data_IF_939009347269
#
_entry.id   IF_939009347269
#
_cell.length_a   1.000
_cell.length_b   1.000
_cell.length_c   1.000
_cell.angle_alpha   90.00
_cell.angle_beta   90.00
_cell.angle_gamma   90.00
#
_symmetry.space_group_name_H-M   'P 1'
#
loop_
_entity.id
_entity.type
_entity.pdbx_description
1 polymer ?
#
# COMPACT_ATOMS: atom_id res chain seq x y z
N UNK A 1 5.65 -12.25 -15.13
CA UNK A 1 5.36 -10.33 -15.89
C UNK A 1 5.49 -9.92 -14.27
N UNK A 2 6.42 -9.23 -14.31
CA UNK A 2 7.19 -8.51 -13.07
C UNK A 2 5.79 -7.26 -13.13
N UNK A 3 4.93 -7.03 -11.73
CA UNK A 3 4.06 -5.37 -12.05
C UNK A 3 5.30 -4.35 -11.92
N UNK A 4 5.34 -3.42 -12.29
CA UNK A 4 6.13 -2.55 -12.08
C UNK A 4 5.57 -1.66 -10.64
N UNK A 5 6.40 -1.21 -9.82
CA UNK A 5 6.62 -0.41 -8.55
C UNK A 5 5.34 0.68 -8.57
N UNK A 6 4.91 1.19 -9.18
CA UNK A 6 3.81 2.09 -10.07
C UNK A 6 2.51 1.88 -10.49
N UNK A 7 2.47 0.44 -10.32
CA UNK A 7 1.29 -0.21 -10.82
C UNK A 7 1.06 -0.96 -9.34
N UNK A 8 1.71 -1.29 -8.49
CA UNK A 8 1.59 -2.06 -7.61
C UNK A 8 1.44 -0.89 -6.58
N UNK A 9 1.35 0.14 -6.89
CA UNK A 9 0.89 0.83 -5.57
C UNK A 9 -0.30 1.51 -5.97
N UNK A 10 -0.60 1.61 -7.11
CA UNK A 10 -2.10 2.24 -7.61
C UNK A 10 -2.86 1.21 -7.38
N UNK A 11 -3.01 -0.56 -7.33
CA UNK A 11 -3.44 -1.49 -7.05
C UNK A 11 -3.72 -1.28 -5.18
N UNK A 12 -2.91 -1.27 -4.71
CA UNK A 12 -2.77 -1.26 -3.36
C UNK A 12 -3.63 0.02 -2.94
N UNK A 13 -3.50 1.46 -3.47
CA UNK A 13 -4.29 2.79 -2.79
C UNK A 13 -5.68 1.82 -3.45
N UNK A 14 -6.39 1.81 -4.52
CA UNK A 14 -7.74 1.58 -4.91
C UNK A 14 -7.96 0.23 -3.86
N UNK A 15 -7.18 -0.68 -3.30
CA UNK A 15 -7.64 -1.66 -2.36
C UNK A 15 -8.01 -1.11 -0.93
N UNK A 16 -6.83 -0.22 -0.39
CA UNK A 16 -7.31 0.55 0.48
C UNK A 16 -8.41 1.51 0.44
N UNK A 17 -8.43 2.29 -0.74
CA UNK A 17 -9.75 3.18 -0.51
C UNK A 17 -10.85 1.84 -1.08
N UNK A 18 -11.18 0.92 -0.82
CA UNK A 18 -12.30 0.07 -0.97
C UNK A 18 -12.66 -0.53 0.35
N UNK A 19 -11.65 -0.49 1.10
CA UNK A 19 -11.26 -1.04 2.86
C UNK A 19 -12.26 0.39 3.33
N UNK A 20 -11.67 1.71 3.01
CA UNK A 20 -12.20 2.57 3.83
C UNK A 20 -13.52 3.12 3.61
N UNK A 21 -14.26 2.68 2.67
CA UNK A 21 -15.37 3.31 2.38
C UNK A 21 -16.62 1.87 3.08
N UNK A 22 -16.00 0.59 3.21
CA UNK A 22 -16.74 -0.78 3.42
C UNK A 22 -15.62 -1.69 4.58
N UNK A 23 -15.21 -0.81 5.30
CA UNK A 23 -14.34 -1.73 6.96
C UNK A 23 -15.40 -2.95 7.73
N UNK A 24 -16.38 -2.71 7.72
CA UNK A 24 -17.33 -3.36 8.28
C UNK A 24 -17.06 -4.77 7.34
N UNK A 25 -17.14 -4.45 5.82
CA UNK A 25 -17.15 -5.56 4.98
C UNK A 25 -16.20 -6.78 5.10
N UNK A 26 -16.39 -8.12 5.88
CA UNK A 26 -15.35 -9.28 5.90
C UNK A 26 -14.79 -9.66 4.18
N UNK A 27 -15.81 -9.44 3.20
CA UNK A 27 -15.28 -9.69 1.78
C UNK A 27 -14.34 -9.12 1.53
N UNK A 28 -14.72 -7.87 1.58
CA UNK A 28 -13.49 -6.96 1.28
C UNK A 28 -11.92 -6.89 2.28
N UNK A 29 -12.26 -7.00 3.53
CA UNK A 29 -11.21 -7.40 4.38
C UNK A 29 -10.37 -8.93 3.82
N UNK A 30 -10.61 -9.31 4.01
CA UNK A 30 -10.51 -10.76 2.97
C UNK A 30 -9.90 -10.36 1.79
N UNK A 31 -10.39 -9.98 1.09
CA UNK A 31 -9.50 -9.29 -0.21
C UNK A 31 -8.55 -8.63 -0.27
N UNK A 32 -8.26 -7.66 0.35
CA UNK A 32 -7.36 -6.73 1.07
C UNK A 32 -5.75 -7.54 1.72
N UNK A 33 -6.32 -8.14 2.54
CA UNK A 33 -5.09 -9.36 3.44
C UNK A 33 -4.59 -10.21 2.24
N UNK A 34 -5.71 -10.29 1.40
CA UNK A 34 -4.68 -11.26 -0.01
C UNK A 34 -3.98 -10.30 -0.53
N UNK A 35 -4.75 -9.51 -1.44
CA UNK A 35 -4.23 -8.32 -1.94
C UNK A 35 -2.15 -7.42 -1.13
N UNK A 36 -2.20 -7.40 -0.05
CA UNK A 36 -1.31 -7.73 0.77
C UNK A 36 -0.28 -8.25 0.43
N UNK A 37 -0.59 -9.80 0.80
CA UNK A 37 -0.06 -10.90 0.84
C UNK A 37 0.70 -11.26 -0.53
N UNK A 38 0.07 -10.76 -1.93
CA UNK A 38 0.43 -10.74 -2.85
C UNK A 38 1.39 -9.86 -3.23
N UNK A 39 1.74 -8.39 -2.44
CA UNK A 39 2.26 -7.80 -2.78
C UNK A 39 3.87 -7.87 -2.71
N UNK A 40 4.53 -7.51 -3.78
CA UNK A 40 6.08 -7.46 -2.92
C UNK A 40 6.63 -6.38 -3.50
N UNK A 41 6.63 -5.21 -2.85
CA UNK A 41 6.68 -3.75 -2.92
C UNK A 41 8.44 -3.62 -3.00
N UNK A 42 9.14 -3.40 -4.11
CA UNK A 42 10.46 -3.52 -4.45
C UNK A 42 10.76 -2.00 -5.10
N UNK A 43 11.79 -1.25 -4.32
CA UNK A 43 12.30 -0.24 -4.91
C UNK A 43 13.27 -0.84 -6.09
N UNK A 44 13.13 0.22 -7.33
CA UNK A 44 14.20 -0.37 -8.72
C UNK A 44 15.38 0.48 -8.18
N UNK A 45 15.98 0.12 -8.63
CA UNK A 45 17.76 0.37 -9.18
C UNK A 45 17.70 1.79 -9.77
N UNK A 46 18.44 2.50 -8.85
CA UNK A 46 18.35 4.07 -8.88
C UNK A 46 17.40 4.88 -7.93
N UNK A 47 16.51 4.15 -7.50
CA UNK A 47 15.58 4.62 -6.57
C UNK A 47 16.43 6.16 -5.35
N UNK A 48 15.66 6.95 -4.80
CA UNK A 48 16.54 8.23 -4.16
C UNK A 48 16.22 7.16 -2.54
N UNK A 49 17.25 7.49 -1.71
CA UNK A 49 16.83 6.88 -0.30
C UNK A 49 15.84 7.00 0.26
N UNK A 50 14.87 8.25 -0.05
CA UNK A 50 14.00 8.49 0.31
C UNK A 50 12.98 7.60 -0.05
N UNK A 51 12.75 7.42 -1.79
CA UNK A 51 12.05 6.53 -2.27
C UNK A 51 12.00 5.20 -1.54
N UNK A 52 13.26 4.52 -1.27
CA UNK A 52 13.42 3.25 -0.67
C UNK A 52 12.61 3.16 0.79
N UNK A 53 13.04 4.42 1.67
CA UNK A 53 12.44 4.79 2.49
C UNK A 53 10.27 4.47 2.71
N UNK A 54 9.82 5.47 1.52
CA UNK A 54 8.46 5.12 1.51
C UNK A 54 7.96 4.15 1.29
N UNK A 55 9.10 2.87 0.84
CA UNK A 55 8.50 1.70 0.17
C UNK A 55 8.76 1.09 1.23
N UNK A 56 9.70 0.91 2.05
CA UNK A 56 9.46 0.07 3.64
C UNK A 56 8.72 0.69 3.93
N UNK A 57 8.25 1.63 4.46
CA UNK A 57 7.20 2.49 5.46
C UNK A 57 6.01 1.89 4.45
N UNK A 58 5.73 1.66 3.34
CA UNK A 58 4.15 1.47 3.00
C UNK A 58 3.97 0.00 3.51
N UNK A 59 5.45 -0.96 3.20
CA UNK A 59 5.41 -2.59 3.15
C UNK A 59 4.95 -2.64 5.01
N UNK A 60 5.30 -1.60 5.89
CA UNK A 60 5.58 -2.22 7.21
C UNK A 60 4.04 -1.69 7.60
N UNK A 61 3.53 -0.53 6.90
CA UNK A 61 1.90 -0.62 6.90
C UNK A 61 1.25 -1.35 6.69
N UNK A 62 1.17 -2.05 5.50
CA UNK A 62 0.56 -3.34 4.77
C UNK A 62 0.55 -4.78 5.55
N UNK A 63 1.63 -4.39 6.18
CA UNK A 63 1.76 -5.67 7.28
C UNK A 63 0.85 -5.86 8.37
N UNK A 64 1.22 -4.49 8.71
CA UNK A 64 0.42 -4.15 10.31
C UNK A 64 -0.88 -4.18 9.67
N UNK A 65 -1.67 -3.72 8.79
CA UNK A 65 -2.77 -3.73 8.11
C UNK A 65 -3.30 -5.45 8.27
N UNK A 66 -2.92 -6.38 7.15
CA UNK A 66 -2.89 -7.62 7.12
C UNK A 66 -2.96 -8.22 7.96
N UNK A 67 -1.89 -8.39 9.30
CA UNK A 67 -2.53 -8.87 10.54
C UNK A 67 -4.04 -8.68 11.36
N UNK A 68 -4.52 -7.41 11.14
CA UNK A 68 -5.24 -7.16 11.70
C UNK A 68 -6.43 -7.19 11.17
N UNK A 69 -6.48 -7.64 9.37
CA UNK A 69 -7.51 -8.27 8.78
C UNK A 69 -7.73 -9.80 9.14
N UNK A 70 -6.97 -10.66 9.77
CA UNK A 70 -6.79 -12.00 10.09
C UNK A 70 -7.21 -11.89 11.66
N UNK A 71 -7.34 -10.80 12.34
CA UNK A 71 -7.51 -11.36 13.83
C UNK A 71 -8.88 -11.37 14.20
N UNK A 72 -9.70 -12.04 15.11
CA UNK A 72 -11.33 -11.76 15.58
C UNK A 72 -10.83 -10.45 16.30
N UNK A 73 -12.03 -10.21 16.54
CA UNK A 73 -12.08 -9.10 17.76
C UNK A 73 -11.72 -7.28 16.90
N UNK A 74 -11.09 -7.36 16.09
CA UNK A 74 -10.60 -5.87 15.20
C UNK A 74 -11.77 -5.01 15.36
N UNK A 75 -11.83 -3.40 16.11
CA UNK A 75 -12.80 -2.31 15.54
C UNK A 75 -12.35 -1.79 14.25
N UNK A 76 -13.51 -1.99 13.57
CA UNK A 76 -13.53 -0.65 12.23
C UNK A 76 -13.13 -0.01 12.41
N UNK A 77 -13.01 1.03 13.59
CA UNK A 77 -12.42 2.21 13.61
C UNK A 77 -10.80 2.11 13.27
N UNK A 78 -10.26 1.07 14.25
CA UNK A 78 -8.73 0.87 13.94
C UNK A 78 -8.16 -0.16 12.57
N UNK A 79 -9.25 -0.58 11.57
CA UNK A 79 -9.19 -1.08 10.43
C UNK A 79 -8.90 0.24 9.68
N UNK A 80 -9.95 0.84 9.83
CA UNK A 80 -9.92 2.60 9.19
C UNK A 80 -8.73 3.56 9.36
N UNK A 81 -7.88 3.37 10.22
CA UNK A 81 -7.47 3.99 11.16
C UNK A 81 -6.07 3.93 10.02
N UNK A 82 -5.78 2.59 10.33
CA UNK A 82 -4.58 1.55 9.64
C UNK A 82 -4.47 1.88 8.39
N UNK A 83 -5.62 1.68 7.88
CA UNK A 83 -5.89 1.49 6.35
C UNK A 83 -6.01 2.96 5.60
N UNK A 84 -6.41 4.25 6.13
CA UNK A 84 -5.94 5.82 6.47
C UNK A 84 -4.61 6.00 6.12
N UNK A 85 -3.67 5.76 7.44
CA UNK A 85 -2.39 5.89 7.37
C UNK A 85 -1.76 5.14 6.28
N UNK A 86 -2.02 3.95 5.57
CA UNK A 86 -1.21 3.31 4.70
C UNK A 86 -1.85 3.85 3.64
N UNK A 87 -3.28 4.74 3.09
CA UNK A 87 -3.35 5.37 1.65
C UNK A 87 -2.59 6.77 1.71
N UNK A 88 -1.86 7.88 2.79
CA UNK A 88 -1.36 8.72 3.29
C UNK A 88 -0.04 7.95 2.79
N UNK A 89 0.80 7.25 3.05
CA UNK A 89 1.91 6.85 2.63
C UNK A 89 2.20 6.77 1.50
N UNK A 90 1.41 5.43 0.67
CA UNK A 90 1.02 5.75 -0.67
C UNK A 90 0.94 6.73 -1.34
N UNK A 91 0.00 8.21 -0.87
CA UNK A 91 -0.11 8.98 -2.10
C UNK A 91 1.41 9.87 -1.69
N UNK A 92 2.21 9.70 -0.53
CA UNK A 92 3.33 10.49 -0.60
C UNK A 92 4.61 9.29 -2.00
N UNK A 93 4.02 7.86 -1.55
CA UNK A 93 4.89 6.95 -2.60
C UNK A 93 4.78 7.71 -4.21
N UNK A 94 3.50 7.72 -4.30
CA UNK A 94 2.97 8.15 -5.51
C UNK A 94 3.16 9.44 -6.17
N UNK A 95 3.34 10.45 -5.37
CA UNK A 95 4.16 11.27 -5.64
C UNK A 95 5.48 11.40 -6.58
N UNK A 96 6.45 10.66 -5.64
CA UNK A 96 8.07 10.88 -6.20
C UNK A 96 7.97 9.48 -6.90
N UNK A 97 7.07 8.79 -7.50
CA UNK A 97 7.33 7.65 -8.62
C UNK A 97 7.06 8.16 -9.78
N UNK A 98 6.39 9.45 -10.30
CA UNK A 98 6.53 10.20 -11.84
C UNK A 98 7.56 11.04 -11.95
N UNK A 99 8.53 11.58 -10.72
CA UNK A 99 10.01 11.73 -10.74
C UNK A 99 10.89 10.92 -11.21
N UNK A 100 10.73 9.92 -11.25
CA UNK A 100 11.53 9.17 -11.38
C UNK A 100 11.89 8.68 -13.36
N UNK A 101 10.87 8.81 -13.61
CA UNK A 101 10.76 8.58 -15.15
C UNK A 101 11.26 9.88 -15.74
N UNK A 102 11.25 10.78 -15.28
CA UNK A 102 11.31 12.03 -16.20
C UNK A 102 12.87 12.54 -16.49
N UNK A 103 13.60 11.79 -15.02
CA UNK A 103 15.21 12.13 -15.05
C UNK A 103 16.33 11.38 -15.80
N UNK A 104 15.04 10.59 -16.46
CA UNK A 104 16.18 9.39 -17.10
C UNK A 104 16.40 9.84 -18.74
N UNK A 105 15.89 10.94 -19.07
CA UNK A 105 15.43 11.46 -20.27
C UNK A 105 15.96 12.83 -20.64
N UNK A 106 16.78 13.51 -20.25
CA UNK A 106 16.62 15.18 -20.62
C UNK A 106 18.59 15.57 -20.30
#
# INVERSE_FOLDING_TARGET
MTIDLGQQVKMLEAACQHLLLHPEDTLVRKSMARTIAALELAPAPGDTAFVRGLVAEVQAHADSLAFRLEGPGYDCLHVSARTALLCQTLTHLKLQLPAVTDEAVG
#
